data_IF_804325451310
#
_entry.id   IF_804325451310
#
_cell.length_a   1.000
_cell.length_b   1.000
_cell.length_c   1.000
_cell.angle_alpha   90.00
_cell.angle_beta   90.00
_cell.angle_gamma   90.00
#
_symmetry.space_group_name_H-M   'P 1'
#
loop_
_entity.id
_entity.type
_entity.pdbx_description
1 polymer ?
#
# COMPACT_ATOMS: atom_id res chain seq x y z
N UNK A 1 -3.67 -6.54 17.40
CA UNK A 1 -2.12 -6.31 16.92
C UNK A 1 -2.28 -5.19 15.49
N UNK A 2 -1.01 -4.94 15.70
CA UNK A 2 -1.17 -3.75 13.56
C UNK A 2 -0.58 -5.36 12.98
N UNK A 3 -0.69 -4.70 11.93
CA UNK A 3 -0.03 -5.25 10.71
C UNK A 3 1.29 -5.85 10.42
N UNK A 4 1.84 -5.11 10.72
CA UNK A 4 3.45 -5.38 10.59
C UNK A 4 3.61 -6.13 11.66
N UNK A 5 2.82 -6.53 13.13
CA UNK A 5 3.31 -7.85 14.30
C UNK A 5 2.80 -8.76 13.99
N UNK A 6 1.46 -9.03 13.31
CA UNK A 6 1.34 -10.22 12.50
C UNK A 6 1.59 -10.74 11.50
N UNK A 7 2.49 -9.93 10.46
CA UNK A 7 3.87 -10.55 9.32
C UNK A 7 4.80 -11.00 10.53
N UNK A 8 4.97 -10.50 11.21
CA UNK A 8 6.49 -10.46 12.22
C UNK A 8 5.78 -11.98 13.08
N UNK A 9 4.53 -11.81 13.21
CA UNK A 9 4.71 -12.84 14.27
C UNK A 9 4.58 -14.34 13.01
N UNK A 10 3.70 -14.10 11.75
CA UNK A 10 3.93 -15.11 11.07
C UNK A 10 5.55 -15.86 10.24
N UNK A 11 6.66 -14.38 10.32
CA UNK A 11 8.00 -15.08 10.16
C UNK A 11 8.64 -15.87 11.06
N UNK A 12 7.66 -15.86 12.57
CA UNK A 12 8.37 -16.02 13.29
C UNK A 12 7.57 -17.86 13.13
N UNK A 13 6.60 -18.20 12.75
CA UNK A 13 6.85 -19.50 12.64
C UNK A 13 7.63 -20.54 11.46
N UNK A 14 8.31 -19.83 10.81
CA UNK A 14 9.21 -20.22 9.56
C UNK A 14 9.77 -21.29 10.32
N UNK A 15 9.92 -22.71 9.63
CA UNK A 15 11.10 -23.36 10.85
C UNK A 15 12.64 -23.26 10.52
N UNK A 16 13.65 -23.55 11.37
CA UNK A 16 15.05 -23.33 11.71
C UNK A 16 15.55 -24.74 11.43
N UNK A 17 15.53 -25.42 10.00
CA UNK A 17 15.73 -26.28 9.35
C UNK A 17 17.28 -26.64 9.53
N UNK A 18 17.57 -25.55 8.80
CA UNK A 18 18.99 -25.59 8.29
C UNK A 18 19.91 -24.56 9.11
N UNK A 19 21.19 -24.70 9.47
CA UNK A 19 22.05 -24.20 9.65
C UNK A 19 22.48 -23.18 8.73
N UNK A 20 22.89 -23.03 7.77
CA UNK A 20 23.02 -22.07 6.98
C UNK A 20 21.74 -20.83 7.45
N UNK A 21 20.93 -21.42 7.17
CA UNK A 21 19.53 -20.42 6.93
C UNK A 21 19.33 -19.49 8.36
N UNK A 22 19.46 -20.41 9.41
CA UNK A 22 19.81 -19.45 10.88
C UNK A 22 20.96 -18.66 10.74
N UNK A 23 21.98 -19.20 10.78
CA UNK A 23 23.20 -18.30 10.48
C UNK A 23 22.63 -16.95 9.80
N UNK A 24 22.45 -17.19 8.22
CA UNK A 24 21.82 -15.87 6.96
C UNK A 24 20.40 -15.58 7.98
N UNK A 25 19.91 -16.14 9.25
CA UNK A 25 18.87 -15.11 9.10
C UNK A 25 19.31 -14.13 10.33
N UNK A 26 20.23 -15.15 11.61
CA UNK A 26 20.51 -14.13 12.67
C UNK A 26 21.25 -12.79 11.93
N UNK A 27 22.13 -13.36 11.07
CA UNK A 27 23.04 -12.26 10.38
C UNK A 27 22.18 -10.72 10.27
N UNK A 28 20.73 -11.05 9.56
CA UNK A 28 20.14 -9.99 8.97
C UNK A 28 19.50 -9.41 10.72
N UNK A 29 19.25 -10.17 11.26
CA UNK A 29 18.78 -9.67 12.85
C UNK A 29 20.07 -8.45 13.43
N UNK A 30 21.36 -8.95 13.21
CA UNK A 30 22.49 -8.34 13.49
C UNK A 30 22.40 -7.27 13.05
N UNK A 31 22.77 -7.14 11.80
CA UNK A 31 23.15 -5.85 10.68
C UNK A 31 22.05 -4.80 10.88
N UNK A 32 20.61 -5.39 11.30
CA UNK A 32 19.45 -4.26 11.17
C UNK A 32 18.82 -4.44 13.08
N UNK A 33 19.57 -4.54 14.07
CA UNK A 33 19.28 -4.38 15.55
C UNK A 33 19.50 -3.41 15.83
N UNK A 34 19.76 -2.93 17.17
CA UNK A 34 19.67 -1.64 18.03
C UNK A 34 21.24 -1.52 17.94
N UNK A 35 21.92 -2.28 18.41
CA UNK A 35 23.59 -2.27 18.54
C UNK A 35 23.99 -3.68 17.63
N UNK A 36 25.38 -3.16 17.23
CA UNK A 36 25.88 -4.78 17.09
C UNK A 36 27.32 -4.03 16.44
N UNK A 37 28.05 -4.22 17.64
CA UNK A 37 29.66 -4.27 17.45
C UNK A 37 30.11 -4.51 18.89
N UNK A 38 31.82 -4.60 18.64
CA UNK A 38 32.85 -5.06 19.35
C UNK A 38 32.55 -5.23 21.15
N UNK A 39 31.95 -4.16 21.40
CA UNK A 39 31.60 -4.12 22.58
C UNK A 39 29.97 -4.63 23.14
N UNK A 40 28.90 -4.62 22.71
CA UNK A 40 27.75 -5.22 22.74
C UNK A 40 26.93 -5.65 21.54
N UNK A 41 26.12 -6.27 21.92
CA UNK A 41 25.02 -7.24 20.78
C UNK A 41 23.58 -6.77 21.38
N UNK A 42 23.31 -5.61 21.09
CA UNK A 42 21.75 -5.52 21.73
C UNK A 42 20.40 -5.35 20.69
N UNK A 43 19.51 -6.09 20.76
CA UNK A 43 18.55 -6.42 20.16
C UNK A 43 16.95 -6.13 20.82
N UNK A 44 16.78 -5.01 20.19
CA UNK A 44 15.05 -4.57 21.32
C UNK A 44 13.70 -5.30 20.58
N UNK A 45 12.86 -5.79 20.44
CA UNK A 45 11.83 -6.02 20.46
C UNK A 45 10.41 -5.73 21.02
N UNK A 46 9.31 -5.00 20.48
CA UNK A 46 7.90 -5.33 21.45
C UNK A 46 7.19 -6.40 21.09
N UNK A 47 7.65 -7.35 19.72
CA UNK A 47 7.05 -8.60 19.28
C UNK A 47 7.58 -10.16 20.12
N UNK A 48 6.47 -10.15 20.42
CA UNK A 48 6.30 -11.71 21.32
C UNK A 48 6.61 -12.82 20.89
N UNK A 49 6.22 -12.88 19.90
CA UNK A 49 7.06 -14.10 18.62
C UNK A 49 8.21 -14.22 18.57
N UNK A 50 8.54 -13.13 17.77
CA UNK A 50 10.13 -12.53 18.34
C UNK A 50 11.00 -13.00 19.06
N UNK A 51 10.71 -12.27 20.43
CA UNK A 51 11.53 -12.48 21.59
C UNK A 51 11.41 -14.40 21.97
N UNK A 52 10.54 -14.62 21.26
CA UNK A 52 11.03 -16.62 21.97
C UNK A 52 11.96 -17.22 21.12
N UNK A 53 11.71 -15.88 19.45
CA UNK A 53 12.17 -16.90 18.18
C UNK A 53 14.23 -16.72 18.59
N UNK A 54 14.08 -15.32 19.29
CA UNK A 54 15.72 -15.12 19.24
C UNK A 54 16.47 -16.15 19.79
N UNK A 55 16.26 -16.74 21.49
CA UNK A 55 17.30 -17.59 21.90
C UNK A 55 17.40 -19.18 21.14
N UNK A 56 16.14 -19.14 20.19
CA UNK A 56 16.31 -20.53 19.63
C UNK A 56 17.10 -19.86 18.03
N UNK A 57 16.81 -18.97 17.73
CA UNK A 57 17.88 -18.59 16.50
C UNK A 57 19.17 -18.73 16.83
N UNK A 58 19.79 -17.91 17.85
CA UNK A 58 21.29 -17.62 18.33
C UNK A 58 21.73 -19.10 18.79
N UNK A 59 21.24 -19.94 18.95
CA UNK A 59 21.70 -21.43 19.95
C UNK A 59 21.78 -22.32 18.44
N UNK A 60 21.23 -22.03 17.32
CA UNK A 60 21.15 -23.07 16.19
C UNK A 60 21.92 -22.26 14.91
N UNK A 61 22.01 -21.22 15.38
CA UNK A 61 23.12 -20.34 14.49
C UNK A 61 24.18 -20.38 14.61
N UNK A 62 25.09 -20.28 16.02
CA UNK A 62 26.19 -19.84 16.74
C UNK A 62 26.16 -21.07 17.76
N UNK A 63 25.36 -21.88 18.48
CA UNK A 63 25.72 -22.37 19.62
C UNK A 63 25.55 -21.59 21.10
N UNK A 64 25.26 -20.41 21.09
CA UNK A 64 25.60 -19.54 21.72
C UNK A 64 23.82 -19.12 22.59
N UNK A 65 24.15 -18.78 23.91
CA UNK A 65 22.62 -17.62 24.22
C UNK A 65 23.01 -16.52 25.13
N UNK A 66 22.27 -15.88 24.88
CA UNK A 66 22.52 -14.25 25.28
C UNK A 66 22.55 -14.29 26.70
N UNK A 67 23.41 -12.88 27.14
CA UNK A 67 24.34 -13.21 28.11
C UNK A 67 22.74 -12.36 29.04
N UNK A 68 21.92 -11.22 28.63
CA UNK A 68 20.76 -11.03 29.45
C UNK A 68 19.60 -11.93 28.50
N UNK A 69 18.78 -11.81 29.17
CA UNK A 69 17.67 -12.51 28.78
C UNK A 69 16.44 -11.56 29.33
N UNK A 70 14.99 -10.78 28.70
CA UNK A 70 14.33 -10.74 29.74
C UNK A 70 13.19 -11.71 30.31
N UNK A 71 12.63 -11.16 31.47
CA UNK A 71 12.05 -12.41 32.18
C UNK A 71 10.71 -12.62 31.30
N UNK A 72 10.18 -13.89 31.49
CA UNK A 72 8.97 -14.54 31.27
C UNK A 72 7.89 -13.49 31.20
N UNK A 73 7.16 -13.16 29.94
CA UNK A 73 5.63 -12.11 30.53
C UNK A 73 5.94 -10.53 30.53
N UNK A 74 7.57 -10.43 30.52
CA UNK A 74 7.81 -9.17 29.94
C UNK A 74 6.52 -8.35 29.12
N UNK A 75 5.79 -7.34 29.75
CA UNK A 75 5.31 -6.60 28.64
C UNK A 75 6.38 -5.03 28.58
N UNK A 76 5.82 -5.23 26.74
CA UNK A 76 6.50 -3.85 26.12
C UNK A 76 7.85 -4.27 25.84
N UNK A 77 8.97 -3.34 25.40
CA UNK A 77 9.90 -2.97 24.67
C UNK A 77 10.76 -4.44 25.35
N UNK A 78 10.75 -5.28 25.14
CA UNK A 78 12.12 -7.07 25.68
C UNK A 78 13.55 -6.09 25.43
N UNK A 79 14.46 -5.97 25.67
CA UNK A 79 16.35 -5.90 25.49
C UNK A 79 16.84 -7.39 25.88
N UNK A 80 17.64 -8.44 24.77
CA UNK A 80 18.28 -9.11 24.73
C UNK A 80 19.94 -8.28 24.42
N UNK A 81 21.02 -9.09 25.43
CA UNK A 81 22.27 -8.84 25.40
C UNK A 81 23.08 -9.65 25.22
N UNK A 82 24.20 -9.11 24.23
CA UNK A 82 25.20 -10.41 24.53
C UNK A 82 26.64 -9.33 24.65
N UNK A 83 27.42 -9.35 25.98
CA UNK A 83 28.31 -8.56 26.10
C UNK A 83 29.87 -9.07 26.49
N UNK A 84 29.51 -10.93 26.54
CA UNK A 84 30.70 -11.43 26.96
C UNK A 84 31.54 -11.04 25.73
N UNK A 85 32.89 -10.71 26.13
CA UNK A 85 33.67 -10.52 24.57
C UNK A 85 33.89 -11.99 23.58
N UNK A 86 34.30 -12.85 24.28
CA UNK A 86 34.36 -14.08 23.21
C UNK A 86 33.06 -14.63 22.43
N UNK A 87 32.40 -14.75 23.30
CA UNK A 87 30.71 -14.87 22.11
C UNK A 87 30.54 -13.87 21.23
N UNK A 88 30.78 -12.41 21.57
CA UNK A 88 31.00 -11.30 20.31
C UNK A 88 32.13 -11.85 19.40
N UNK A 89 33.06 -12.14 19.68
CA UNK A 89 34.27 -12.23 18.95
C UNK A 89 33.64 -13.51 17.62
N UNK A 90 33.40 -14.62 18.42
CA UNK A 90 32.95 -15.79 17.70
C UNK A 90 31.72 -15.45 16.64
N UNK A 91 30.77 -15.02 17.24
CA UNK A 91 29.95 -13.87 15.83
C UNK A 91 30.03 -13.27 14.97
N UNK A 92 31.61 -12.29 15.25
CA UNK A 92 31.81 -11.90 14.13
C UNK A 92 32.92 -12.43 12.98
N UNK A 93 33.15 -13.33 13.45
CA UNK A 93 33.97 -14.49 13.43
C UNK A 93 33.75 -15.17 12.32
N UNK A 94 32.40 -15.74 12.47
CA UNK A 94 31.34 -16.47 11.41
C UNK A 94 31.08 -15.95 10.40
N UNK A 95 31.40 -14.51 10.36
CA UNK A 95 30.57 -13.51 9.28
C UNK A 95 32.03 -12.78 8.58
N UNK A 96 32.89 -12.87 9.30
CA UNK A 96 34.30 -12.74 8.41
C UNK A 96 34.62 -10.72 8.86
N UNK A 97 33.89 -10.47 9.94
CA UNK A 97 33.77 -9.21 10.30
C UNK A 97 35.05 -8.73 11.68
N UNK A 98 35.63 -9.24 11.96
CA UNK A 98 36.40 -9.65 12.90
C UNK A 98 37.76 -8.31 13.25
N UNK A 99 38.18 -7.93 11.72
CA UNK A 99 39.02 -6.56 11.77
C UNK A 99 38.04 -5.27 10.85
N UNK A 100 36.79 -5.70 10.80
CA UNK A 100 36.00 -4.62 10.01
C UNK A 100 35.47 -3.56 10.98
N UNK A 101 35.83 -1.92 10.35
CA UNK A 101 35.67 -0.74 10.51
C UNK A 101 34.53 -0.55 10.54
N UNK A 102 34.19 -0.68 9.98
CA UNK A 102 32.03 -1.08 9.05
C UNK A 102 31.21 -1.80 9.07
N UNK A 103 30.12 -2.11 9.22
CA UNK A 103 29.67 -3.53 8.99
C UNK A 103 29.28 -3.81 7.31
N UNK A 104 29.18 -4.96 6.73
CA UNK A 104 28.79 -5.12 5.30
C UNK A 104 28.67 -6.59 5.03
N UNK A 105 27.89 -6.82 4.04
CA UNK A 105 27.23 -7.93 3.95
C UNK A 105 28.38 -8.69 3.50
N UNK A 106 28.49 -10.13 3.71
CA UNK A 106 29.12 -10.95 3.40
C UNK A 106 28.52 -11.48 2.77
N UNK A 107 28.90 -11.57 1.40
CA UNK A 107 27.73 -12.37 0.51
C UNK A 107 27.83 -13.68 0.00
N UNK A 108 29.39 -14.62 0.63
CA UNK A 108 29.80 -15.44 0.68
C UNK A 108 28.53 -16.72 1.96
N UNK A 109 28.09 -15.78 2.56
CA UNK A 109 26.71 -16.00 3.61
C UNK A 109 25.68 -16.41 2.71
N UNK A 110 25.35 -15.63 1.72
CA UNK A 110 24.24 -15.38 1.07
C UNK A 110 23.95 -15.77 -0.48
N UNK A 111 24.59 -17.49 -0.90
CA UNK A 111 25.32 -18.01 -2.03
C UNK A 111 23.90 -18.10 -2.53
N UNK A 112 23.37 -19.24 -1.71
CA UNK A 112 21.96 -19.77 -1.97
C UNK A 112 20.17 -18.82 -1.89
N UNK A 113 19.65 -18.90 -2.47
CA UNK A 113 18.00 -18.26 -2.03
C UNK A 113 17.69 -18.57 -1.11
N UNK A 114 17.68 -19.68 -0.60
CA UNK A 114 17.11 -19.66 1.09
C UNK A 114 17.98 -18.75 2.17
N UNK A 115 19.14 -18.72 2.09
CA UNK A 115 20.27 -18.11 2.44
C UNK A 115 19.22 -16.78 2.95
N UNK A 116 19.60 -15.64 1.04
CA UNK A 116 19.07 -14.87 1.03
C UNK A 116 17.49 -14.61 1.42
N UNK A 117 16.68 -15.16 1.53
CA UNK A 117 15.17 -15.09 2.21
C UNK A 117 15.22 -15.20 3.96
N UNK A 118 16.28 -16.17 3.83
CA UNK A 118 16.65 -16.05 5.66
C UNK A 118 17.42 -14.49 6.32
N UNK A 119 18.06 -13.95 5.47
CA UNK A 119 18.85 -12.90 5.60
C UNK A 119 17.70 -11.51 5.67
N UNK A 120 16.49 -11.64 4.89
CA UNK A 120 15.91 -10.72 4.60
C UNK A 120 14.78 -10.61 5.88
N UNK A 121 14.43 -11.83 6.10
CA UNK A 121 13.32 -12.11 6.80
C UNK A 121 14.10 -12.06 8.44
N UNK A 122 15.26 -12.37 8.61
CA UNK A 122 16.39 -11.65 10.16
C UNK A 122 16.05 -10.14 10.46
N UNK A 123 16.71 -9.25 8.83
CA UNK A 123 16.56 -7.99 8.29
C UNK A 123 15.07 -7.54 8.67
N UNK A 124 14.07 -7.88 8.38
CA UNK A 124 12.79 -7.20 8.55
C UNK A 124 12.39 -7.68 10.12
N UNK A 125 12.37 -8.57 10.70
CA UNK A 125 12.02 -9.06 12.02
C UNK A 125 12.63 -8.02 13.24
N UNK A 126 14.22 -7.41 12.54
CA UNK A 126 14.98 -6.68 13.50
C UNK A 126 14.54 -5.29 13.26
N UNK A 127 14.85 -4.71 11.99
CA UNK A 127 14.56 -3.40 11.37
C UNK A 127 13.47 -3.17 10.85
N UNK A 128 12.82 -3.96 10.32
CA UNK A 128 11.66 -4.26 9.13
C UNK A 128 10.51 -3.26 9.90
N UNK A 129 9.33 -2.96 9.10
CA UNK A 129 8.20 -2.44 9.29
C UNK A 129 7.16 -2.68 7.96
N UNK A 130 5.97 -2.87 8.10
CA UNK A 130 4.85 -2.58 6.78
C UNK A 130 3.67 -2.07 7.31
N UNK A 131 3.42 -1.16 6.77
CA UNK A 131 2.18 -0.53 7.15
C UNK A 131 0.91 -1.25 6.86
N UNK A 132 -0.24 -0.61 7.59
CA UNK A 132 -1.62 -1.33 7.11
C UNK A 132 -2.23 -0.96 5.96
N UNK A 133 -2.48 -2.13 5.25
CA UNK A 133 -2.41 -1.97 3.66
C UNK A 133 -4.00 -1.45 3.50
N UNK A 134 -4.69 -0.96 4.56
CA UNK A 134 -6.05 -0.25 4.34
C UNK A 134 -5.92 0.94 4.59
N UNK A 135 -4.83 1.42 4.92
CA UNK A 135 -4.41 2.81 4.91
C UNK A 135 -3.18 3.10 3.94
N UNK A 136 -1.88 2.47 3.98
CA UNK A 136 -1.62 2.75 2.69
C UNK A 136 -0.43 1.54 2.48
N UNK A 137 -0.01 1.29 0.98
CA UNK A 137 1.13 0.42 0.89
C UNK A 137 2.44 1.04 1.40
N UNK A 138 3.52 0.23 2.20
CA UNK A 138 4.70 0.52 2.60
C UNK A 138 5.27 -0.34 3.45
N UNK A 139 6.36 -0.71 2.93
CA UNK A 139 7.43 -1.64 3.79
C UNK A 139 8.81 -0.88 3.53
N UNK A 140 8.93 -1.19 4.58
CA UNK A 140 10.58 -0.16 5.31
C UNK A 140 11.20 -1.33 5.61
N UNK A 141 12.76 -1.25 5.39
CA UNK A 141 14.03 -2.18 6.14
C UNK A 141 14.68 -0.87 6.86
N UNK A 142 14.90 -0.58 7.97
CA UNK A 142 15.65 0.56 8.82
C UNK A 142 16.98 -0.21 9.25
N UNK A 143 18.37 0.65 9.10
CA UNK A 143 19.78 0.23 9.51
C UNK A 143 19.87 1.67 9.84
N UNK A 144 21.34 1.34 10.73
CA UNK A 144 21.65 2.74 11.43
C UNK A 144 23.45 2.51 10.22
N UNK A 145 23.85 1.23 9.54
CA UNK A 145 24.56 0.92 8.51
C UNK A 145 24.64 1.61 7.35
N UNK A 146 25.42 2.36 6.70
CA UNK A 146 25.39 3.02 5.32
C UNK A 146 25.70 2.04 4.25
N UNK A 147 26.74 0.96 4.05
CA UNK A 147 27.28 0.03 3.92
C UNK A 147 26.02 -0.90 3.54
N UNK A 148 25.49 -1.43 4.73
CA UNK A 148 24.70 -2.57 4.63
C UNK A 148 23.58 -2.19 4.05
N UNK A 149 22.72 -1.00 3.82
CA UNK A 149 21.69 -0.05 3.37
C UNK A 149 21.78 -0.56 2.02
N UNK A 150 23.13 0.08 1.70
CA UNK A 150 23.24 0.42 0.40
C UNK A 150 23.77 -1.21 -0.58
N UNK A 151 24.25 -2.25 0.15
CA UNK A 151 24.68 -3.48 -0.26
C UNK A 151 23.02 -4.30 0.06
N UNK A 152 22.42 -4.30 1.03
CA UNK A 152 20.86 -5.12 0.89
C UNK A 152 20.05 -4.42 -0.36
N UNK A 153 20.18 -3.28 -0.36
CA UNK A 153 19.44 -3.00 -1.82
C UNK A 153 19.78 -3.46 -2.93
N UNK A 154 21.62 -3.69 -3.35
CA UNK A 154 22.11 -4.34 -4.62
C UNK A 154 21.63 -6.04 -4.46
N UNK A 155 21.42 -6.42 -3.25
CA UNK A 155 20.95 -7.92 -2.98
C UNK A 155 19.47 -8.29 -3.30
N UNK A 156 18.50 -6.78 -2.86
CA UNK A 156 17.20 -7.20 -3.46
C UNK A 156 17.44 -6.89 -5.04
N UNK A 157 17.78 -5.98 -5.68
CA UNK A 157 18.01 -5.90 -7.25
C UNK A 157 18.34 -7.54 -7.74
N UNK A 158 19.57 -7.78 -7.35
CA UNK A 158 19.64 -9.38 -7.71
C UNK A 158 18.53 -10.35 -7.56
N UNK A 159 17.72 -10.10 -6.47
CA UNK A 159 16.43 -10.89 -6.31
C UNK A 159 15.43 -10.85 -7.02
N UNK A 160 15.62 -9.55 -8.31
CA UNK A 160 14.02 -9.48 -9.04
C UNK A 160 13.77 -8.36 -8.72
N UNK A 161 13.69 -7.70 -7.09
CA UNK A 161 12.95 -6.70 -6.81
C UNK A 161 13.56 -5.20 -7.01
N UNK A 162 12.23 -4.26 -6.79
CA UNK A 162 12.63 -3.07 -7.25
C UNK A 162 12.68 -2.14 -5.86
N UNK A 163 13.43 -2.26 -4.98
CA UNK A 163 13.80 -1.28 -3.92
C UNK A 163 13.86 0.14 -4.46
N UNK A 164 13.27 0.99 -3.22
CA UNK A 164 13.80 2.55 -3.12
C UNK A 164 14.88 2.59 -2.00
N UNK A 165 15.50 3.87 -1.75
CA UNK A 165 16.41 3.89 -0.49
C UNK A 165 15.99 5.61 -0.36
N UNK A 166 16.34 5.74 0.97
CA UNK A 166 16.05 7.16 1.69
C UNK A 166 17.22 6.84 2.85
N UNK A 167 17.46 8.33 3.48
CA UNK A 167 17.82 8.93 4.92
C UNK A 167 16.94 9.11 5.47
N UNK A 168 16.64 9.00 6.99
CA UNK A 168 16.17 9.75 7.95
C UNK A 168 16.55 9.21 9.65
N UNK A 169 16.11 10.49 9.73
CA UNK A 169 16.75 10.87 11.26
C UNK A 169 18.26 10.41 11.13
N UNK A 170 18.96 9.85 10.32
CA UNK A 170 20.28 9.16 10.23
C UNK A 170 20.23 7.87 10.30
N UNK A 171 19.29 7.18 9.98
CA UNK A 171 19.10 5.57 9.84
C UNK A 171 18.65 5.81 8.12
N UNK A 172 19.11 4.52 7.54
CA UNK A 172 19.23 4.15 6.00
C UNK A 172 18.00 3.48 5.73
N UNK A 173 17.65 3.58 5.00
CA UNK A 173 16.09 3.28 4.82
C UNK A 173 15.97 2.34 3.17
N UNK A 174 15.79 0.78 3.14
CA UNK A 174 15.51 0.39 2.00
C UNK A 174 13.82 0.51 1.91
N UNK A 175 13.10 0.50 0.87
CA UNK A 175 11.24 0.62 0.88
C UNK A 175 11.18 -0.04 -0.22
N UNK A 176 9.84 -0.55 -0.19
CA UNK A 176 8.50 -0.18 -1.12
C UNK A 176 7.61 0.47 -0.96
N UNK A 177 6.65 0.71 -2.00
CA UNK A 177 5.54 1.55 -2.12
C UNK A 177 4.46 0.84 -2.70
N UNK A 178 4.85 -0.09 -3.77
CA UNK A 178 3.86 -0.59 -4.37
C UNK A 178 3.24 -1.91 -4.18
N UNK A 179 2.14 -2.67 -3.65
CA UNK A 179 1.17 -3.55 -3.39
C UNK A 179 2.00 -4.90 -3.68
N UNK A 180 2.01 -4.98 -4.99
CA UNK A 180 2.72 -6.08 -5.63
C UNK A 180 4.26 -6.36 -5.65
N UNK A 181 4.84 -5.72 -5.31
CA UNK A 181 6.44 -5.65 -4.53
C UNK A 181 6.81 -5.91 -3.09
N UNK A 182 5.64 -5.51 -2.38
CA UNK A 182 5.40 -5.70 -0.92
C UNK A 182 4.79 -6.86 -0.67
N UNK A 183 3.78 -7.91 -1.28
CA UNK A 183 3.30 -9.18 -1.42
C UNK A 183 4.64 -10.20 -2.27
N UNK A 184 5.38 -9.59 -3.12
CA UNK A 184 6.25 -10.22 -3.74
C UNK A 184 7.31 -10.62 -2.65
N UNK A 185 7.77 -9.89 -1.49
CA UNK A 185 8.78 -9.41 -0.40
C UNK A 185 8.46 -10.17 0.78
N UNK A 186 7.03 -9.86 0.87
CA UNK A 186 6.48 -10.77 2.11
C UNK A 186 6.67 -12.37 1.55
N UNK A 187 6.16 -12.44 0.85
CA UNK A 187 6.04 -14.06 0.42
C UNK A 187 7.37 -14.71 0.40
N UNK A 188 8.42 -13.64 -0.49
CA UNK A 188 9.19 -14.46 -0.53
C UNK A 188 10.60 -14.59 0.76
N UNK A 189 10.51 -13.78 2.22
CA UNK A 189 10.79 -13.87 3.29
C UNK A 189 10.26 -14.99 4.13
N UNK A 190 8.65 -15.09 3.56
CA UNK A 190 7.76 -16.35 4.64
C UNK A 190 6.47 -15.55 5.07
N UNK A 191 6.42 -14.81 4.66
CA UNK A 191 4.68 -14.62 5.41
C UNK A 191 3.77 -14.25 3.93
N UNK A 192 3.72 -15.61 3.68
CA UNK A 192 2.46 -15.11 2.88
C UNK A 192 1.00 -15.17 2.78
N UNK A 193 0.79 -15.09 4.27
CA UNK A 193 -0.42 -14.87 4.70
C UNK A 193 -0.66 -13.46 5.06
N UNK A 194 0.43 -12.54 5.43
CA UNK A 194 0.73 -11.18 5.39
C UNK A 194 0.02 -10.59 3.69
N UNK A 195 0.86 -11.05 3.23
CA UNK A 195 1.00 -10.85 1.77
C UNK A 195 -0.66 -10.99 0.96
N UNK A 196 -1.62 -12.14 1.56
CA UNK A 196 -2.91 -12.21 1.07
C UNK A 196 -3.49 -11.23 1.59
N UNK A 197 -3.35 -10.74 2.77
CA UNK A 197 -3.44 -9.56 3.13
C UNK A 197 -4.00 -8.12 2.85
N UNK A 198 -2.49 -7.94 1.98
CA UNK A 198 -2.48 -6.84 1.27
C UNK A 198 -3.07 -6.90 -0.23
N UNK A 199 -3.26 -8.02 -0.79
CA UNK A 199 -3.98 -8.29 -1.73
C UNK A 199 -5.37 -8.09 -1.76
N UNK A 200 -6.06 -8.63 -0.65
CA UNK A 200 -7.78 -8.84 -0.38
C UNK A 200 -7.83 -6.85 0.12
N UNK A 201 -7.03 -6.57 0.21
CA UNK A 201 -7.11 -4.96 0.66
C UNK A 201 -7.37 -3.93 -0.41
N UNK A 202 -6.47 -4.62 -1.23
CA UNK A 202 -6.14 -3.80 -2.59
C UNK A 202 -7.44 -3.93 -3.45
N UNK A 203 -8.04 -5.39 -3.73
CA UNK A 203 -8.97 -5.73 -4.29
C UNK A 203 -10.39 -4.90 -3.60
N UNK A 204 -10.57 -4.80 -2.71
CA UNK A 204 -11.49 -3.88 -1.76
C UNK A 204 -11.48 -2.54 -2.14
N UNK A 205 -10.31 -2.20 -2.15
CA UNK A 205 -10.01 -0.67 -2.61
C UNK A 205 -10.41 -0.30 -4.14
N UNK A 206 -10.08 -1.07 -4.84
CA UNK A 206 -10.24 -1.19 -6.23
C UNK A 206 -12.26 -1.61 -6.48
N UNK A 207 -12.55 -2.53 -5.69
CA UNK A 207 -13.73 -2.17 -6.43
C UNK A 207 -14.48 -0.95 -5.57
N UNK A 208 -14.50 -0.26 -4.53
CA UNK A 208 -15.12 1.02 -3.47
C UNK A 208 -14.77 2.13 -4.45
N UNK A 209 -13.39 2.25 -5.25
CA UNK A 209 -13.52 2.98 -5.74
C UNK A 209 -14.06 2.72 -7.53
N UNK A 210 -13.91 1.69 -7.92
CA UNK A 210 -14.66 1.72 -9.04
C UNK A 210 -16.32 1.90 -9.07
N UNK A 211 -17.23 2.04 -7.71
CA UNK A 211 -18.27 1.95 -6.85
C UNK A 211 -18.86 3.45 -6.91
N UNK A 212 -17.56 4.22 -6.64
CA UNK A 212 -17.26 5.31 -6.52
C UNK A 212 -16.87 6.54 -7.70
N UNK A 213 -16.75 6.44 -8.89
CA UNK A 213 -16.61 6.47 -9.91
C UNK A 213 -18.08 6.86 -10.95
N UNK A 214 -18.54 5.32 -10.42
CA UNK A 214 -19.79 5.12 -10.93
C UNK A 214 -20.98 6.03 -10.18
N UNK A 215 -20.97 6.08 -8.90
CA UNK A 215 -22.15 7.29 -8.59
C UNK A 215 -21.60 8.60 -8.43
N UNK A 216 -20.31 9.27 -8.68
CA UNK A 216 -19.94 10.59 -9.16
C UNK A 216 -20.36 10.47 -10.55
N UNK A 217 -19.83 9.58 -11.29
CA UNK A 217 -20.62 10.16 -13.04
C UNK A 217 -21.91 10.09 -12.87
N UNK A 218 -22.73 9.26 -12.69
CA UNK A 218 -24.33 9.00 -12.35
C UNK A 218 -24.72 10.55 -12.02
N UNK A 219 -24.06 10.95 -10.67
CA UNK A 219 -24.23 12.11 -9.94
C UNK A 219 -24.33 13.50 -10.74
N UNK A 220 -22.76 13.18 -11.63
CA UNK A 220 -22.57 14.77 -12.45
C UNK A 220 -23.78 14.44 -13.85
N UNK A 221 -24.05 13.52 -14.24
CA UNK A 221 -24.84 13.47 -15.22
C UNK A 221 -26.68 13.72 -14.96
N UNK A 222 -26.92 13.61 -13.63
CA UNK A 222 -27.86 13.69 -13.33
C UNK A 222 -28.26 15.42 -12.77
N UNK A 223 -27.14 15.91 -12.49
CA UNK A 223 -26.83 17.52 -12.33
C UNK A 223 -26.65 18.38 -13.49
N UNK A 224 -26.08 17.60 -14.63
CA UNK A 224 -26.20 18.46 -16.00
C UNK A 224 -27.75 18.61 -16.47
N UNK A 225 -28.22 16.94 -16.36
CA UNK A 225 -29.43 17.21 -16.78
C UNK A 225 -30.88 18.10 -16.24
N UNK A 226 -30.35 18.27 -14.67
CA UNK A 226 -31.38 19.60 -13.93
C UNK A 226 -31.01 20.61 -14.70
N UNK A 227 -29.78 21.16 -14.47
CA UNK A 227 -28.94 22.71 -15.13
C UNK A 227 -29.40 22.57 -16.41
N UNK A 228 -29.22 21.95 -17.32
CA UNK A 228 -29.99 22.19 -18.80
C UNK A 228 -31.63 22.05 -19.00
N UNK A 229 -32.16 21.50 -18.08
CA UNK A 229 -34.30 21.76 -18.01
C UNK A 229 -34.35 22.72 -17.20
N UNK A 230 -33.59 23.12 -16.05
CA UNK A 230 -33.78 24.62 -15.49
C UNK A 230 -33.78 25.67 -16.75
N UNK A 231 -32.21 25.85 -17.32
CA UNK A 231 -32.20 26.50 -18.43
C UNK A 231 -33.00 26.96 -19.63
N UNK A 232 -33.43 25.83 -20.08
CA UNK A 232 -34.45 25.42 -20.88
C UNK A 232 -35.80 25.96 -20.76
N UNK A 233 -36.32 25.79 -19.29
CA UNK A 233 -37.67 26.50 -18.48
C UNK A 233 -37.60 28.40 -18.22
N UNK A 234 -36.33 28.24 -18.18
CA UNK A 234 -35.97 29.81 -17.78
C UNK A 234 -36.56 30.67 -19.13
N UNK A 235 -35.88 29.94 -20.39
CA UNK A 235 -35.48 30.59 -21.83
C UNK A 235 -37.28 30.61 -22.01
N UNK A 236 -37.97 29.18 -21.82
CA UNK A 236 -39.48 29.21 -22.31
C UNK A 236 -39.99 30.40 -21.99
N UNK A 237 -40.11 30.57 -20.24
CA UNK A 237 -41.20 31.44 -19.74
C UNK A 237 -40.65 33.04 -20.20
N UNK A 238 -39.23 33.20 -20.64
CA UNK A 238 -39.00 34.40 -20.88
C UNK A 238 -39.85 34.69 -22.43
N UNK A 239 -39.75 33.80 -23.47
CA UNK A 239 -40.14 33.40 -24.71
C UNK A 239 -41.56 34.06 -24.29
N UNK A 240 -42.43 32.99 -23.49
CA UNK A 240 -43.70 33.18 -23.43
C UNK A 240 -44.06 34.58 -23.25
N UNK A 241 -43.02 35.28 -22.41
CA UNK A 241 -43.92 36.68 -21.62
C UNK A 241 -43.49 37.78 -22.38
N UNK A 242 -42.70 37.55 -23.91
CA UNK A 242 -41.93 38.28 -24.66
C UNK A 242 -42.98 38.22 -26.13
N UNK A 243 -43.28 37.08 -26.40
CA UNK A 243 -43.92 36.86 -27.44
C UNK A 243 -45.13 35.66 -27.59
N UNK A 244 -45.49 35.38 -26.73
CA UNK A 244 -46.46 34.50 -26.22
C UNK A 244 -46.07 32.78 -26.96
N UNK A 245 -46.17 31.92 -26.34
CA UNK A 245 -46.45 30.38 -27.21
C UNK A 245 -46.90 30.38 -27.94
N UNK A 246 -48.19 31.02 -28.32
CA UNK A 246 -49.04 30.71 -29.84
C UNK A 246 -48.47 31.83 -31.24
N UNK A 247 -47.53 32.39 -30.94
CA UNK A 247 -46.53 32.45 -31.89
C UNK A 247 -45.33 31.68 -32.54
N UNK A 248 -45.20 30.57 -31.77
CA UNK A 248 -44.51 29.77 -32.10
C UNK A 248 -45.06 28.74 -33.28
N UNK A 249 -44.10 28.15 -33.95
CA UNK A 249 -44.48 26.65 -34.92
C UNK A 249 -45.33 25.96 -33.92
N UNK A 250 -46.32 25.03 -34.38
CA UNK A 250 -47.01 24.29 -33.51
C UNK A 250 -46.00 23.03 -33.03
N UNK A 251 -45.08 22.66 -33.49
CA UNK A 251 -43.72 21.74 -32.94
C UNK A 251 -43.49 22.37 -31.61
N UNK A 252 -42.74 23.78 -31.95
CA UNK A 252 -41.97 24.44 -30.72
C UNK A 252 -42.93 24.39 -29.93
N UNK A 253 -44.09 24.78 -30.15
CA UNK A 253 -45.22 25.39 -28.86
C UNK A 253 -45.62 24.01 -28.03
N UNK A 254 -45.25 22.67 -28.72
CA UNK A 254 -45.81 21.34 -28.17
C UNK A 254 -44.09 21.14 -27.52
N UNK A 255 -43.07 21.34 -28.10
CA UNK A 255 -42.10 21.08 -27.04
C UNK A 255 -41.93 21.67 -26.50
N UNK A 256 -42.38 23.14 -26.16
CA UNK A 256 -42.06 23.77 -24.67
C UNK A 256 -43.39 23.55 -23.53
N UNK A 257 -44.66 23.46 -24.17
CA UNK A 257 -45.32 22.55 -23.33
C UNK A 257 -44.86 20.94 -22.79
N UNK A 258 -44.53 20.33 -23.79
CA UNK A 258 -43.72 18.92 -22.90
C UNK A 258 -42.57 19.46 -21.71
N UNK A 259 -41.86 20.41 -22.38
CA UNK A 259 -40.81 20.57 -21.07
C UNK A 259 -41.27 21.31 -19.54
N UNK A 260 -42.07 22.45 -20.01
CA UNK A 260 -42.73 22.83 -18.56
C UNK A 260 -44.06 22.00 -17.67
N UNK A 261 -44.39 21.31 -18.43
CA UNK A 261 -45.11 19.78 -17.94
C UNK A 261 -44.25 18.69 -17.40
N UNK A 262 -43.27 18.79 -17.76
CA UNK A 262 -42.28 17.83 -17.56
C UNK A 262 -40.65 18.29 -16.54
N UNK A 263 -40.55 19.23 -16.14
CA UNK A 263 -39.13 19.90 -15.65
C UNK A 263 -38.26 19.05 -15.42
N UNK A 264 -38.35 17.70 -14.97
CA UNK A 264 -37.48 17.32 -14.52
C UNK A 264 -36.85 15.91 -15.56
N UNK A 265 -37.54 15.69 -16.53
CA UNK A 265 -37.60 14.84 -17.39
C UNK A 265 -36.32 14.81 -18.76
N UNK A 266 -35.81 13.51 -18.60
CA UNK A 266 -34.75 13.72 -19.61
C UNK A 266 -35.21 14.28 -20.96
N UNK A 267 -33.94 14.42 -21.79
CA UNK A 267 -34.39 14.80 -23.48
C UNK A 267 -34.99 13.54 -24.21
N UNK A 268 -34.39 12.29 -23.29
CA UNK A 268 -35.04 11.15 -24.06
C UNK A 268 -36.02 10.74 -23.61
N UNK A 269 -36.86 11.06 -22.36
CA UNK A 269 -38.12 10.59 -21.63
C UNK A 269 -38.97 11.86 -22.37
N UNK A 270 -38.55 13.18 -22.55
CA UNK A 270 -39.50 14.33 -23.69
C UNK A 270 -39.34 14.00 -25.05
N UNK A 271 -38.78 13.10 -25.69
CA UNK A 271 -39.07 12.65 -27.07
C UNK A 271 -40.20 11.53 -27.23
N UNK A 272 -39.97 10.56 -25.88
CA UNK A 272 -40.87 9.94 -25.94
C UNK A 272 -42.42 10.12 -25.82
N UNK A 273 -42.71 11.43 -25.39
CA UNK A 273 -43.75 12.16 -24.96
C UNK A 273 -44.42 12.86 -26.04
N UNK A 274 -43.67 13.19 -27.25
CA UNK A 274 -43.87 14.25 -28.45
C UNK A 274 -44.31 13.19 -29.27
N UNK A 275 -45.58 13.69 -29.82
CA UNK A 275 -46.86 13.08 -30.62
C UNK A 275 -46.34 13.73 -32.67
N UNK A 276 -45.67 13.05 -33.32
CA UNK A 276 -45.47 11.48 -33.01
C UNK A 276 -43.88 11.71 -32.01
N UNK A 277 -43.69 10.49 -31.32
CA UNK A 277 -42.44 10.13 -30.62
C UNK A 277 -41.44 10.36 -31.47
N UNK A 278 -40.19 11.52 -31.16
CA UNK A 278 -38.65 11.77 -31.94
C UNK A 278 -37.70 11.62 -31.38
N UNK A 279 -36.54 11.54 -31.79
CA UNK A 279 -35.25 10.98 -31.49
C UNK A 279 -35.10 11.86 -30.04
N UNK A 280 -33.92 11.18 -29.39
CA UNK A 280 -33.22 12.50 -28.20
C UNK A 280 -32.69 13.48 -29.03
N UNK A 281 -31.76 13.37 -30.43
CA UNK A 281 -31.14 14.39 -30.88
C UNK A 281 -32.39 15.49 -31.77
N UNK A 282 -33.36 15.05 -32.60
CA UNK A 282 -34.42 15.60 -32.55
C UNK A 282 -35.45 16.72 -31.55
N UNK A 283 -35.57 16.21 -29.98
CA UNK A 283 -35.91 16.71 -29.00
C UNK A 283 -35.10 18.06 -28.66
N UNK A 284 -33.38 17.65 -28.83
CA UNK A 284 -32.48 18.50 -28.51
C UNK A 284 -32.10 19.52 -29.17
N UNK A 285 -32.46 19.81 -30.80
CA UNK A 285 -32.35 20.60 -31.40
C UNK A 285 -33.84 21.49 -31.46
N UNK A 286 -34.63 20.72 -31.15
CA UNK A 286 -36.06 21.35 -31.22
C UNK A 286 -35.82 22.61 -29.39
N UNK A 287 -35.58 21.81 -28.58
CA UNK A 287 -35.19 22.87 -27.51
C UNK A 287 -33.91 24.04 -27.65
N UNK A 288 -33.36 23.50 -28.45
CA UNK A 288 -32.30 24.77 -28.16
C UNK A 288 -32.50 26.05 -29.79
N UNK A 289 -33.47 25.60 -30.63
CA UNK A 289 -34.53 26.77 -31.14
C UNK A 289 -34.94 27.25 -30.58
N UNK A 290 -35.73 26.81 -29.18
CA UNK A 290 -36.18 27.86 -28.06
C UNK A 290 -35.39 28.74 -27.31
N UNK A 291 -34.35 28.41 -27.11
CA UNK A 291 -33.47 28.71 -26.38
C UNK A 291 -32.54 30.13 -27.27
N UNK A 292 -32.53 30.12 -28.78
CA UNK A 292 -32.08 31.00 -29.85
C UNK A 292 -33.41 31.65 -30.05
N UNK A 293 -34.72 31.49 -29.92
CA UNK A 293 -35.37 31.91 -30.64
C UNK A 293 -35.58 33.57 -30.24
N UNK A 294 -35.33 34.38 -31.54
CA UNK A 294 -35.58 35.90 -31.36
C UNK A 294 -36.68 36.98 -31.73
N UNK A 295 -38.37 36.17 -31.92
CA UNK A 295 -39.09 36.80 -32.58
C UNK A 295 -38.71 36.53 -34.15
N UNK A 296 -39.53 36.45 -35.15
CA UNK A 296 -39.58 36.90 -36.03
C UNK A 296 -39.58 38.65 -36.84
#
# INVERSE_FOLDING_TARGET
MSFSSEAKNELCHVPLNRTCCARAEAYGVLLYCHTFDRREIRIITANDAFAQRLPKLFRRAFSLSFDHVPPEGAAGKRTFLITVPEKILSILEVFGQESAVSHHINYGMLETDCCRQSFFRGAFLAGGSVTDPDKRYHLELLTSHPSVSREAFNLMLEMGFAPKDAVRGGGYITYFKQSEAIEDVLTTIGAPLAAMGIMQAKMQKDMRNAVNRRVNCDSANADKIVLAAQEQLDAIRELDRKYGLDTLSDILQETAMLRIANPESSLADLARLASPPVSKSCMSHRLKKLLEYKGD
#
